data_IF_559234437817
#
_entry.id   IF_559234437817
#
_cell.length_a   1.000
_cell.length_b   1.000
_cell.length_c   1.000
_cell.angle_alpha   90.00
_cell.angle_beta   90.00
_cell.angle_gamma   90.00
#
_symmetry.space_group_name_H-M   'P 1'
#
loop_
_entity.id
_entity.type
_entity.pdbx_description
1 polymer ?
#
# COMPACT_ATOMS: atom_id res chain seq x y z
N UNK A 1 78.16 32.66 -20.85
CA UNK A 1 77.95 33.06 -19.88
C UNK A 1 76.29 33.74 -20.07
N UNK A 2 75.23 33.25 -19.72
CA UNK A 2 73.89 34.49 -19.56
C UNK A 2 72.84 34.26 -20.94
N UNK A 3 72.09 34.07 -20.69
CA UNK A 3 70.98 33.62 -20.02
C UNK A 3 69.76 32.70 -20.96
N UNK A 4 69.06 31.61 -20.52
CA UNK A 4 68.31 30.92 -21.31
C UNK A 4 66.43 31.99 -20.81
N UNK A 5 65.82 31.93 -22.40
CA UNK A 5 64.74 32.94 -22.08
C UNK A 5 63.32 31.67 -21.54
N UNK A 6 63.22 32.48 -20.83
CA UNK A 6 62.18 31.99 -19.72
C UNK A 6 60.79 32.28 -20.28
N UNK A 7 60.40 31.38 -21.56
CA UNK A 7 58.62 32.00 -21.78
C UNK A 7 57.71 31.46 -20.73
N UNK A 8 56.74 32.28 -20.33
CA UNK A 8 55.48 31.67 -19.29
C UNK A 8 54.93 30.74 -19.78
N UNK A 9 55.04 29.60 -18.57
CA UNK A 9 53.87 28.51 -18.91
C UNK A 9 52.69 29.32 -18.15
N UNK A 10 51.55 29.11 -19.00
CA UNK A 10 50.33 29.43 -19.13
C UNK A 10 49.47 28.39 -18.12
N UNK A 11 49.25 28.85 -16.47
CA UNK A 11 48.78 28.04 -15.87
C UNK A 11 46.96 27.86 -16.29
N UNK A 12 46.34 26.28 -16.88
CA UNK A 12 45.17 26.61 -17.14
C UNK A 12 44.18 26.40 -15.60
N UNK A 13 43.77 26.85 -15.33
CA UNK A 13 42.87 26.96 -14.17
C UNK A 13 41.60 26.05 -14.34
N UNK A 14 41.61 24.82 -13.64
CA UNK A 14 41.01 24.31 -14.31
C UNK A 14 39.14 24.48 -13.30
N UNK A 15 38.48 25.19 -13.56
CA UNK A 15 37.39 25.99 -12.64
C UNK A 15 36.70 24.45 -12.53
N UNK A 16 36.42 23.18 -11.53
CA UNK A 16 35.60 22.72 -11.42
C UNK A 16 34.27 22.94 -10.82
N UNK A 17 33.37 23.66 -11.61
CA UNK A 17 32.03 23.95 -10.74
C UNK A 17 31.17 22.92 -10.73
N UNK A 18 31.40 22.50 -8.86
CA UNK A 18 30.18 21.73 -7.98
C UNK A 18 28.72 22.48 -8.60
N UNK A 19 28.26 21.69 -9.26
CA UNK A 19 27.07 21.99 -9.19
C UNK A 19 26.23 21.07 -7.78
N UNK A 20 26.07 22.11 -6.99
CA UNK A 20 25.42 21.61 -5.62
C UNK A 20 24.49 21.54 -6.31
N UNK A 21 23.61 19.94 -6.68
CA UNK A 21 22.85 19.20 -6.38
C UNK A 21 22.48 19.01 -5.01
N UNK A 22 21.26 19.42 -4.56
CA UNK A 22 20.52 19.56 -3.46
C UNK A 22 20.78 17.99 -3.42
N UNK A 23 21.73 17.22 -2.30
CA UNK A 23 21.18 15.91 -1.91
C UNK A 23 20.08 15.81 -0.88
N UNK A 24 18.95 15.36 -1.66
CA UNK A 24 17.88 14.94 -0.85
C UNK A 24 18.47 13.80 0.01
N UNK A 25 18.50 14.15 1.49
CA UNK A 25 19.20 12.97 2.38
C UNK A 25 17.93 12.08 2.29
N UNK A 26 17.98 11.00 1.50
CA UNK A 26 17.31 9.40 1.40
C UNK A 26 16.97 8.53 2.82
N UNK A 27 18.15 9.12 3.70
CA UNK A 27 18.06 8.26 5.22
C UNK A 27 16.82 8.52 5.77
N UNK A 28 16.26 9.91 6.05
CA UNK A 28 15.11 9.83 6.56
C UNK A 28 13.96 9.34 6.50
N UNK A 29 13.94 8.89 5.19
CA UNK A 29 12.31 7.78 4.79
C UNK A 29 12.66 6.25 5.04
N UNK A 30 14.21 5.90 4.37
CA UNK A 30 14.99 5.00 5.03
C UNK A 30 14.40 4.39 6.73
N UNK A 31 14.94 5.45 7.47
CA UNK A 31 14.84 5.10 9.10
C UNK A 31 13.34 4.99 9.54
N UNK A 32 12.02 6.13 8.84
CA UNK A 32 10.70 5.90 8.60
C UNK A 32 10.45 4.58 8.70
N UNK A 33 11.15 4.18 7.27
CA UNK A 33 10.26 2.76 6.73
C UNK A 33 10.74 1.64 7.92
N UNK A 34 11.94 1.52 8.43
CA UNK A 34 12.02 0.54 9.20
C UNK A 34 11.44 0.70 10.59
N UNK A 35 11.17 2.19 11.03
CA UNK A 35 10.63 2.24 12.30
C UNK A 35 9.26 1.72 12.19
N UNK A 36 8.67 1.68 10.97
CA UNK A 36 7.10 1.24 10.19
C UNK A 36 7.10 -0.07 10.29
N UNK A 37 8.08 -0.53 9.77
CA UNK A 37 7.89 -2.22 9.98
C UNK A 37 8.37 -2.67 11.27
N UNK A 38 9.06 -1.74 11.80
CA UNK A 38 9.32 -2.42 13.59
C UNK A 38 7.92 -2.17 14.02
N UNK A 39 6.96 -1.80 13.65
CA UNK A 39 5.31 -1.47 14.49
C UNK A 39 5.81 -0.27 15.11
N UNK A 40 6.48 1.00 15.05
CA UNK A 40 6.48 1.70 15.33
C UNK A 40 5.88 3.00 14.45
N UNK A 41 4.75 3.11 14.36
CA UNK A 41 4.38 3.91 13.47
C UNK A 41 4.07 5.40 14.26
N UNK A 42 4.47 5.66 15.11
CA UNK A 42 4.52 6.97 15.75
C UNK A 42 6.01 7.85 15.52
N UNK A 43 7.11 6.95 15.47
CA UNK A 43 8.62 7.15 15.26
C UNK A 43 8.28 7.63 14.01
N UNK A 44 7.88 6.62 12.84
CA UNK A 44 7.59 6.88 11.37
C UNK A 44 7.01 8.17 10.86
N UNK A 45 5.72 8.78 11.83
CA UNK A 45 5.20 10.18 11.36
C UNK A 45 6.15 11.22 11.88
N UNK A 46 7.11 10.47 13.10
CA UNK A 46 7.92 11.92 13.62
C UNK A 46 8.95 11.98 12.60
N UNK A 47 9.80 10.93 11.82
CA UNK A 47 10.62 11.15 11.12
C UNK A 47 9.95 12.08 9.51
N UNK A 48 8.98 11.73 9.61
CA UNK A 48 8.46 12.57 8.24
C UNK A 48 7.47 13.84 8.49
N UNK A 49 7.41 14.75 9.52
CA UNK A 49 6.91 15.46 9.64
C UNK A 49 8.04 16.67 9.70
N UNK A 50 6.76 17.58 8.87
CA UNK A 50 7.61 18.57 7.86
C UNK A 50 7.75 18.67 6.44
N UNK A 51 8.10 17.35 5.68
CA UNK A 51 8.39 16.71 4.24
C UNK A 51 7.54 16.92 3.46
N UNK A 52 7.74 17.58 2.28
CA UNK A 52 7.45 17.82 1.46
C UNK A 52 7.11 17.21 0.20
N UNK A 53 8.49 16.25 -0.05
CA UNK A 53 8.42 15.12 -1.41
C UNK A 53 6.99 14.16 -1.28
N UNK A 54 7.20 13.67 -2.37
CA UNK A 54 6.03 12.59 -2.81
C UNK A 54 6.21 11.05 -1.87
N UNK A 55 7.60 10.72 -2.02
CA UNK A 55 8.12 9.37 -1.15
C UNK A 55 7.69 9.58 0.07
N UNK A 56 8.38 10.25 0.95
CA UNK A 56 7.86 10.82 2.11
C UNK A 56 6.62 11.11 2.39
N UNK A 57 5.63 11.63 1.75
CA UNK A 57 3.96 12.15 1.91
C UNK A 57 3.40 10.57 2.03
N UNK A 58 3.56 9.86 1.20
CA UNK A 58 3.19 8.59 0.82
C UNK A 58 3.18 7.55 2.09
N UNK A 59 4.69 7.53 2.56
CA UNK A 59 5.11 7.00 3.69
C UNK A 59 4.61 7.29 4.63
N UNK A 60 4.27 8.70 4.77
CA UNK A 60 3.37 9.00 6.06
C UNK A 60 2.08 8.79 5.95
N UNK A 61 1.49 8.80 4.86
CA UNK A 61 0.09 8.39 4.78
C UNK A 61 -0.42 6.84 4.90
N UNK A 62 0.83 6.11 4.96
CA UNK A 62 0.96 4.72 5.28
C UNK A 62 1.28 4.72 6.86
N UNK A 63 1.82 5.22 7.30
CA UNK A 63 2.54 5.33 9.01
C UNK A 63 1.41 5.81 9.76
N UNK A 64 0.39 6.45 9.03
CA UNK A 64 -1.32 7.18 9.69
C UNK A 64 -2.24 6.13 9.84
N UNK A 65 -2.21 5.04 8.78
CA UNK A 65 -2.98 4.02 8.90
C UNK A 65 -2.47 2.89 9.71
N UNK A 66 -0.72 2.83 10.07
CA UNK A 66 -0.22 1.96 10.80
C UNK A 66 -0.85 2.25 12.13
N UNK A 67 -1.00 3.95 12.53
CA UNK A 67 -1.21 3.88 13.85
C UNK A 67 -2.45 3.63 14.07
N UNK A 68 -3.84 3.47 13.30
CA UNK A 68 -4.99 3.18 13.73
C UNK A 68 -5.10 1.86 14.07
N UNK A 69 -3.86 0.46 14.29
CA UNK A 69 -4.20 -0.57 14.55
C UNK A 69 -4.08 -0.03 15.92
N UNK A 70 -3.36 1.17 16.84
CA UNK A 70 -3.03 1.27 17.92
C UNK A 70 -4.16 2.07 19.19
N UNK A 71 -5.49 2.48 17.79
CA UNK A 71 -6.36 3.01 18.77
C UNK A 71 -7.72 2.42 19.16
N UNK A 72 -8.19 2.76 20.25
CA UNK A 72 -9.08 1.71 20.35
C UNK A 72 -10.32 2.08 20.12
N UNK A 73 -10.94 3.61 19.74
CA UNK A 73 -12.00 3.96 19.27
C UNK A 73 -11.92 4.44 17.68
N UNK A 74 -13.41 4.33 16.89
CA UNK A 74 -13.37 4.46 15.61
C UNK A 74 -13.42 5.84 15.16
N UNK A 75 -14.02 6.49 16.13
CA UNK A 75 -13.73 8.05 15.76
C UNK A 75 -12.19 8.23 15.96
N UNK A 76 -10.90 7.85 16.84
CA UNK A 76 -9.69 8.38 16.66
C UNK A 76 -9.11 7.44 15.31
N UNK A 77 -9.96 6.52 14.94
CA UNK A 77 -9.49 5.68 13.15
C UNK A 77 -9.74 6.08 12.41
N UNK A 78 -10.56 7.26 11.79
CA UNK A 78 -11.56 8.06 11.46
C UNK A 78 -10.27 9.24 10.87
N UNK A 79 -9.98 9.97 12.03
CA UNK A 79 -9.01 10.77 12.16
C UNK A 79 -7.75 10.66 11.57
N UNK A 80 -7.40 9.47 12.23
CA UNK A 80 -5.96 9.12 11.12
C UNK A 80 -6.24 8.65 9.66
N UNK A 81 -7.23 7.71 9.07
CA UNK A 81 -7.91 7.57 7.95
C UNK A 81 -7.88 9.49 7.33
N UNK A 82 -8.43 9.99 7.64
CA UNK A 82 -8.25 11.70 7.07
C UNK A 82 -6.99 12.03 7.02
N UNK A 83 -5.99 11.72 7.89
CA UNK A 83 -4.89 12.13 8.13
C UNK A 83 -4.15 11.57 7.19
N UNK A 84 -4.26 10.31 6.84
CA UNK A 84 -3.49 9.31 5.76
C UNK A 84 -4.18 10.08 4.39
N UNK A 85 -5.35 10.36 3.93
CA UNK A 85 -5.80 10.64 2.92
C UNK A 85 -5.26 12.08 2.60
N UNK A 86 -5.50 13.12 3.47
CA UNK A 86 -4.61 14.42 3.33
C UNK A 86 -2.97 14.30 2.59
N UNK A 87 -2.53 13.22 3.70
CA UNK A 87 -0.86 13.59 3.53
C UNK A 87 -0.96 12.39 1.77
N UNK A 88 -1.39 11.63 1.53
CA UNK A 88 -1.54 10.79 -0.02
C UNK A 88 -1.84 12.02 -1.12
N UNK A 89 -2.67 12.59 -0.70
CA UNK A 89 -3.31 13.66 -2.04
C UNK A 89 -1.67 14.95 -1.90
N UNK A 90 -1.44 15.43 -1.20
CA UNK A 90 -0.26 15.98 -1.39
C UNK A 90 0.83 15.58 -1.66
N UNK A 91 0.91 14.10 -1.16
CA UNK A 91 2.23 13.23 -1.89
C UNK A 91 1.76 13.24 -3.15
N UNK A 92 0.39 13.30 -4.31
CA UNK A 92 0.11 13.12 -5.72
C UNK A 92 0.22 14.66 -6.06
N UNK A 93 -0.04 15.77 -4.94
CA UNK A 93 -0.04 16.94 -5.49
C UNK A 93 1.67 17.28 -5.93
N UNK A 94 2.79 16.69 -5.37
CA UNK A 94 3.94 17.42 -5.50
C UNK A 94 4.38 15.78 -6.51
N UNK A 95 4.43 14.76 -6.55
CA UNK A 95 4.44 13.92 -7.61
C UNK A 95 2.98 13.24 -8.33
N UNK A 96 2.49 13.47 -9.26
CA UNK A 96 1.28 12.63 -9.83
C UNK A 96 1.70 11.26 -9.96
N UNK A 97 2.55 11.43 -10.54
CA UNK A 97 3.55 9.74 -11.50
C UNK A 97 3.99 8.88 -10.08
N UNK A 98 4.10 9.70 -8.55
CA UNK A 98 4.09 8.63 -7.40
C UNK A 98 3.21 7.58 -7.26
N UNK A 99 3.59 5.84 -7.45
CA UNK A 99 2.55 4.80 -7.50
C UNK A 99 2.34 4.23 -6.09
N UNK A 100 3.47 4.66 -5.14
CA UNK A 100 2.89 4.78 -3.92
C UNK A 100 1.63 5.46 -3.29
N UNK A 101 1.61 6.97 -4.06
CA UNK A 101 0.86 7.69 -3.35
C UNK A 101 -0.58 7.43 -3.95
N UNK A 102 -0.32 7.10 -5.14
CA UNK A 102 -1.60 6.71 -5.35
C UNK A 102 -2.49 4.94 -4.86
N UNK A 103 -1.45 4.26 -4.47
CA UNK A 103 -2.08 2.95 -3.53
C UNK A 103 -2.33 3.24 -1.82
N UNK A 104 -1.56 4.70 -1.44
CA UNK A 104 -1.78 5.07 -0.32
C UNK A 104 -3.40 6.35 0.09
N UNK A 105 -3.88 6.71 -1.12
CA UNK A 105 -4.90 7.56 -1.19
C UNK A 105 -5.89 6.35 -1.41
N UNK A 106 -6.01 5.32 -2.23
CA UNK A 106 -6.74 4.36 -2.30
C UNK A 106 -7.22 3.69 -1.17
N UNK A 107 -6.45 3.13 -0.37
CA UNK A 107 -6.56 2.74 0.80
C UNK A 107 -6.96 3.67 1.97
N UNK A 108 -6.81 4.82 2.17
CA UNK A 108 -6.83 5.88 2.96
C UNK A 108 -8.79 6.12 2.19
N UNK A 109 -8.77 6.32 0.98
CA UNK A 109 -10.27 6.67 0.86
C UNK A 109 -11.40 5.16 1.32
N UNK A 110 -11.31 4.06 0.63
CA UNK A 110 -11.43 2.49 1.20
C UNK A 110 -11.62 2.35 2.61
N UNK A 111 -10.53 2.89 3.27
CA UNK A 111 -10.88 2.79 4.86
C UNK A 111 -11.96 3.87 5.28
N UNK A 112 -12.07 4.82 4.56
CA UNK A 112 -13.61 5.30 4.91
C UNK A 112 -15.20 4.99 4.26
N UNK A 113 -15.25 3.82 3.39
CA UNK A 113 -16.11 3.58 3.07
C UNK A 113 -17.52 3.06 4.02
N UNK A 114 -16.94 2.23 4.99
CA UNK A 114 -18.31 1.81 6.23
C UNK A 114 -18.71 2.95 6.65
N UNK A 115 -20.29 2.16 6.18
CA UNK A 115 -21.42 3.32 7.01
C UNK A 115 -21.98 4.22 5.87
N UNK A 116 -20.75 4.72 4.71
CA UNK A 116 -21.41 5.17 3.55
C UNK A 116 -22.58 5.55 2.84
N UNK A 117 -23.47 4.55 2.79
CA UNK A 117 -24.40 4.04 1.87
C UNK A 117 -24.41 3.71 0.47
N UNK A 118 -24.91 2.97 -0.35
CA UNK A 118 -24.81 2.82 -1.65
C UNK A 118 -24.21 3.21 -2.33
N UNK A 119 -24.85 4.82 -2.50
CA UNK A 119 -24.47 6.13 -3.34
C UNK A 119 -22.45 6.22 -3.31
N UNK A 120 -22.09 6.42 -2.23
CA UNK A 120 -21.02 7.12 -2.01
C UNK A 120 -20.37 6.18 -1.84
N UNK A 121 -20.76 4.74 -1.87
CA UNK A 121 -19.68 3.60 -2.54
C UNK A 121 -19.63 3.25 -3.78
N UNK A 122 -20.20 3.38 -4.50
CA UNK A 122 -20.11 3.41 -5.82
C UNK A 122 -19.19 4.51 -6.29
N UNK A 123 -19.56 5.51 -5.85
CA UNK A 123 -19.19 6.91 -6.80
C UNK A 123 -17.35 6.49 -6.37
N UNK A 124 -17.33 6.92 -4.87
CA UNK A 124 -15.71 6.67 -4.41
C UNK A 124 -15.34 4.82 -4.75
N UNK A 125 -15.92 4.01 -4.76
CA UNK A 125 -15.19 2.65 -5.16
C UNK A 125 -14.61 2.60 -6.83
N UNK A 126 -15.30 3.65 -7.81
CA UNK A 126 -14.81 3.93 -9.01
C UNK A 126 -12.92 4.94 -8.54
N UNK A 127 -13.26 5.53 -8.42
CA UNK A 127 -12.03 6.62 -7.92
C UNK A 127 -11.09 5.84 -7.23
N UNK A 128 -11.35 4.93 -6.31
CA UNK A 128 -10.10 4.02 -5.78
C UNK A 128 -9.94 3.00 -6.78
N UNK A 129 -10.56 2.54 -7.51
CA UNK A 129 -10.27 1.43 -8.81
C UNK A 129 -9.29 1.78 -9.60
N UNK A 130 -9.38 3.50 -9.94
CA UNK A 130 -8.86 4.33 -10.65
C UNK A 130 -7.37 4.92 -10.26
N UNK A 131 -7.42 4.45 -9.05
CA UNK A 131 -6.11 4.76 -8.10
C UNK A 131 -5.47 3.47 -8.34
N UNK A 132 -5.71 2.62 -8.51
CA UNK A 132 -5.11 1.52 -8.30
C UNK A 132 -4.61 1.13 -9.23
N UNK A 133 -5.27 1.16 -10.28
CA UNK A 133 -5.17 1.34 -11.98
C UNK A 133 -3.79 1.82 -12.33
N UNK A 134 -4.02 3.04 -11.98
CA UNK A 134 -2.63 4.13 -11.96
C UNK A 134 -1.54 3.75 -11.43
N UNK A 135 -1.46 3.06 -10.34
CA UNK A 135 -0.29 2.83 -8.91
C UNK A 135 0.30 1.40 -10.05
N UNK A 136 -0.50 0.58 -10.70
CA UNK A 136 0.43 -0.57 -11.22
C UNK A 136 0.31 -0.47 -12.80
N UNK A 137 -0.06 0.62 -13.26
CA UNK A 137 0.40 1.33 -14.68
C UNK A 137 1.96 1.66 -14.37
N UNK A 138 1.59 2.87 -13.65
CA UNK A 138 2.97 3.23 -13.18
C UNK A 138 4.23 2.34 -12.89
N UNK A 139 3.80 1.32 -11.98
CA UNK A 139 5.15 0.34 -11.04
C UNK A 139 4.12 -0.87 -11.44
N UNK A 140 4.37 -1.48 -12.52
CA UNK A 140 4.16 -2.92 -12.90
C UNK A 140 4.35 -3.88 -11.51
N UNK A 141 5.48 -3.70 -10.88
CA UNK A 141 6.04 -4.33 -9.46
C UNK A 141 5.59 -3.95 -8.13
N UNK A 142 4.44 -2.97 -8.40
CA UNK A 142 3.54 -2.52 -7.07
C UNK A 142 2.94 -3.96 -6.54
N UNK A 143 3.04 -4.67 -5.83
CA UNK A 143 2.21 -6.03 -5.05
C UNK A 143 1.25 -4.81 -4.45
N UNK A 144 0.66 -3.69 -3.48
CA UNK A 144 -0.05 -3.15 -2.99
C UNK A 144 -0.94 -2.67 -3.97
N UNK A 145 -0.97 -2.48 -4.88
CA UNK A 145 -1.83 -2.20 -6.52
C UNK A 145 -2.81 -3.31 -6.35
N UNK A 146 -1.39 -4.43 -6.89
CA UNK A 146 -2.52 -5.68 -7.05
C UNK A 146 -3.62 -6.11 -6.25
N UNK A 147 -3.04 -6.08 -5.18
CA UNK A 147 -3.91 -6.53 -3.71
C UNK A 147 -4.62 -5.65 -3.66
N UNK A 148 -5.39 -4.33 -3.90
CA UNK A 148 -5.75 -3.22 -3.69
C UNK A 148 -7.06 -3.58 -4.75
N UNK A 149 -6.42 -3.92 -6.68
CA UNK A 149 -7.38 -4.33 -7.25
C UNK A 149 -8.21 -5.64 -6.70
N UNK A 150 -7.43 -6.72 -6.27
CA UNK A 150 -8.27 -7.83 -5.87
C UNK A 150 -9.18 -7.27 -4.92
N UNK A 151 -8.97 -6.47 -3.61
CA UNK A 151 -9.84 -6.03 -2.64
C UNK A 151 -11.33 -5.29 -3.27
N UNK A 152 -10.85 -4.68 -4.69
CA UNK A 152 -11.68 -3.87 -5.30
C UNK A 152 -13.08 -4.60 -5.83
N UNK A 153 -12.31 -5.41 -6.28
CA UNK A 153 -13.41 -6.89 -7.08
C UNK A 153 -14.42 -7.48 -6.12
N UNK A 154 -13.56 -7.81 -5.17
CA UNK A 154 -14.38 -8.66 -4.33
C UNK A 154 -15.56 -7.81 -3.51
N UNK A 155 -15.19 -6.53 -3.25
CA UNK A 155 -16.30 -5.86 -2.76
C UNK A 155 -17.50 -5.18 -3.78
N UNK A 156 -16.83 -5.01 -4.58
CA UNK A 156 -17.89 -4.80 -5.97
C UNK A 156 -19.03 -6.09 -6.09
N UNK A 157 -18.35 -7.15 -6.19
CA UNK A 157 -18.67 -9.00 -6.35
C UNK A 157 -19.94 -8.74 -4.95
N UNK A 158 -19.50 -8.56 -3.97
CA UNK A 158 -20.54 -8.63 -2.48
C UNK A 158 -21.16 -7.76 -2.60
N UNK A 159 -21.66 -7.04 -3.06
CA UNK A 159 -22.70 -6.00 -3.63
C UNK A 159 -24.01 -6.91 -4.50
N UNK A 160 -23.49 -7.57 -4.62
CA UNK A 160 -24.49 -8.27 -6.01
C UNK A 160 -24.06 -8.61 -7.45
N UNK A 161 -24.45 -9.19 -8.26
CA UNK A 161 -23.87 -9.23 -9.66
C UNK A 161 -24.75 -8.24 -10.48
N UNK A 162 -25.42 -7.44 -10.24
CA UNK A 162 -26.03 -6.46 -11.01
C UNK A 162 -24.77 -5.14 -10.75
N UNK A 163 -24.62 -5.03 -9.55
CA UNK A 163 -23.57 -3.56 -9.16
C UNK A 163 -22.44 -4.37 -9.76
N UNK A 164 -21.68 -5.43 -10.05
CA UNK A 164 -20.41 -6.03 -10.31
C UNK A 164 -20.29 -5.40 -11.76
N UNK A 165 -21.87 -5.91 -12.70
CA UNK A 165 -21.82 -5.93 -14.03
C UNK A 165 -21.16 -4.34 -14.29
N UNK A 166 -22.27 -3.47 -13.90
CA UNK A 166 -21.61 -2.31 -14.19
C UNK A 166 -20.92 -1.47 -13.85
N UNK A 167 -20.07 -1.83 -12.90
CA UNK A 167 -18.98 -1.53 -12.57
C UNK A 167 -17.69 -2.40 -12.86
N UNK A 168 -17.82 -3.27 -13.92
CA UNK A 168 -16.96 -4.20 -14.65
C UNK A 168 -15.70 -4.79 -13.56
N UNK A 169 -16.47 -5.41 -12.55
CA UNK A 169 -15.78 -6.03 -11.83
C UNK A 169 -16.36 -7.83 -11.97
N UNK A 170 -15.18 -8.57 -11.92
CA UNK A 170 -14.69 -9.90 -12.55
C UNK A 170 -14.06 -10.95 -11.02
N UNK A 171 -14.76 -11.62 -10.88
CA UNK A 171 -13.93 -12.66 -9.57
C UNK A 171 -13.16 -13.45 -10.54
N UNK A 172 -12.62 -13.67 -11.98
CA UNK A 172 -11.01 -13.51 -12.34
C UNK A 172 -10.12 -12.96 -12.19
N UNK A 173 -10.45 -11.70 -12.41
CA UNK A 173 -9.57 -9.99 -12.04
C UNK A 173 -9.49 -10.36 -11.03
N UNK A 174 -10.23 -10.35 -9.72
CA UNK A 174 -9.96 -10.87 -8.55
C UNK A 174 -8.75 -11.56 -7.98
N UNK A 175 -8.59 -12.51 -8.52
CA UNK A 175 -8.17 -13.78 -8.31
C UNK A 175 -6.37 -13.52 -8.97
N UNK A 176 -6.02 -13.05 -10.68
CA UNK A 176 -5.06 -12.54 -11.09
C UNK A 176 -4.43 -11.64 -10.56
N UNK A 177 -5.19 -10.51 -9.92
CA UNK A 177 -4.71 -9.72 -8.90
C UNK A 177 -3.98 -9.87 -7.39
N UNK A 178 -4.67 -10.78 -6.94
CA UNK A 178 -4.59 -11.20 -5.66
C UNK A 178 -3.47 -12.24 -5.94
N UNK A 179 -3.70 -13.00 -6.68
CA UNK A 179 -2.15 -13.81 -7.37
C UNK A 179 -0.95 -13.04 -7.62
N UNK A 180 -1.15 -11.83 -8.49
CA UNK A 180 0.17 -11.00 -9.10
C UNK A 180 0.57 -10.31 -7.70
N UNK A 181 -0.14 -9.57 -6.54
CA UNK A 181 0.37 -9.20 -5.35
C UNK A 181 1.14 -10.52 -4.33
N UNK A 182 0.60 -11.40 -4.48
CA UNK A 182 1.39 -12.51 -3.94
C UNK A 182 2.89 -13.16 -4.76
N UNK A 183 2.62 -13.31 -6.03
CA UNK A 183 3.79 -13.56 -6.97
C UNK A 183 5.35 -12.51 -6.65
N UNK A 184 4.61 -11.09 -6.49
CA UNK A 184 5.94 -9.90 -6.71
C UNK A 184 6.11 -9.92 -5.22
N UNK A 185 5.60 -10.13 -3.95
CA UNK A 185 5.81 -10.39 -2.35
C UNK A 185 5.62 -12.01 -2.19
N UNK A 186 6.23 -12.61 -2.73
CA UNK A 186 5.72 -14.13 -1.82
C UNK A 186 5.66 -14.45 -0.50
N UNK A 187 6.58 -13.80 0.37
CA UNK A 187 7.32 -13.87 1.97
C UNK A 187 5.81 -12.86 2.44
N UNK A 188 4.92 -12.25 2.26
CA UNK A 188 4.10 -11.14 2.66
C UNK A 188 3.00 -11.49 3.30
N UNK A 189 2.85 -11.96 4.44
CA UNK A 189 1.89 -12.94 4.99
C UNK A 189 0.22 -11.61 4.65
N UNK A 190 0.19 -10.32 4.77
CA UNK A 190 -0.99 -10.25 4.56
C UNK A 190 -1.81 -9.81 2.98
N UNK A 191 -0.77 -10.31 2.03
CA UNK A 191 -1.64 -10.45 0.36
C UNK A 191 -2.10 -11.64 0.55
N UNK A 192 -2.30 -12.52 1.62
CA UNK A 192 -2.09 -13.91 1.58
C UNK A 192 -4.15 -13.82 2.52
N UNK A 193 -3.84 -13.15 3.51
CA UNK A 193 -4.56 -12.76 4.56
C UNK A 193 -5.71 -11.67 4.05
N UNK A 194 -5.28 -11.18 2.97
CA UNK A 194 -6.12 -10.11 2.46
C UNK A 194 -7.11 -11.24 0.97
N UNK A 195 -6.19 -11.87 0.61
CA UNK A 195 -7.02 -12.56 -0.25
C UNK A 195 -8.35 -13.93 0.25
N UNK A 196 -7.69 -14.19 0.99
CA UNK A 196 -8.97 -15.42 1.94
C UNK A 196 -9.82 -14.74 2.46
N UNK A 197 -9.39 -13.22 2.81
CA UNK A 197 -10.54 -12.19 3.59
C UNK A 197 -11.58 -12.11 2.45
N UNK A 198 -11.25 -11.81 1.04
CA UNK A 198 -11.78 -11.48 0.33
C UNK A 198 -12.68 -12.87 -0.51
N UNK A 199 -12.26 -14.15 -0.16
CA UNK A 199 -12.66 -15.05 -0.66
C UNK A 199 -13.70 -15.43 0.20
N UNK A 200 -13.58 -15.04 1.77
CA UNK A 200 -14.43 -15.16 2.41
C UNK A 200 -16.10 -14.53 2.58
N UNK A 201 -15.48 -13.41 2.10
CA UNK A 201 -16.73 -11.77 1.86
C UNK A 201 -17.41 -12.67 0.90
N UNK A 202 -17.18 -12.89 -0.38
CA UNK A 202 -17.76 -13.46 -1.54
C UNK A 202 -18.13 -15.25 -1.04
N UNK A 203 -17.95 -15.66 -0.14
CA UNK A 203 -18.75 -17.23 0.70
C UNK A 203 -19.81 -16.65 1.08
N UNK A 204 -19.58 -15.33 2.16
CA UNK A 204 -20.90 -15.06 3.26
C UNK A 204 -21.83 -13.99 1.74
N UNK A 205 -21.63 -13.27 0.89
CA UNK A 205 -22.22 -12.87 -0.01
C UNK A 205 -22.92 -14.07 -0.87
N UNK A 206 -22.20 -15.52 -0.79
CA UNK A 206 -22.63 -16.10 -2.28
C UNK A 206 -23.12 -17.32 -1.67
N UNK A 207 -24.09 -17.40 -0.80
CA UNK A 207 -24.61 -19.39 0.37
C UNK A 207 -23.87 -20.40 -0.53
N UNK A 208 -24.47 -20.30 -1.66
CA UNK A 208 -24.99 -21.11 -2.73
C UNK A 208 -22.93 -21.41 -3.04
N UNK A 209 -22.11 -21.01 -2.86
CA UNK A 209 -20.99 -21.08 -3.44
C UNK A 209 -20.17 -20.76 -2.18
N UNK A 210 -20.24 -21.29 -0.94
CA UNK A 210 -19.84 -20.78 0.30
C UNK A 210 -18.48 -21.95 0.09
N UNK A 211 -19.40 -23.08 0.09
CA UNK A 211 -17.87 -24.35 0.35
C UNK A 211 -16.70 -24.52 -0.38
N UNK A 212 -17.11 -24.14 -1.88
CA UNK A 212 -15.61 -23.76 -2.94
C UNK A 212 -14.58 -22.91 -1.82
N UNK A 213 -15.79 -21.85 -2.31
CA UNK A 213 -14.63 -20.77 -1.39
C UNK A 213 -14.31 -20.39 -0.60
N UNK A 214 -14.57 -21.05 0.86
CA UNK A 214 -14.24 -21.09 2.29
C UNK A 214 -13.31 -22.20 2.07
N UNK A 215 -13.39 -23.18 1.51
CA UNK A 215 -12.29 -24.64 0.85
C UNK A 215 -10.89 -24.11 0.70
N UNK A 216 -10.67 -23.21 -0.40
CA UNK A 216 -9.97 -22.15 -1.09
C UNK A 216 -9.73 -21.53 -0.19
N UNK A 217 -10.16 -20.16 0.19
CA UNK A 217 -9.39 -19.43 1.70
C UNK A 217 -8.74 -20.24 2.70
N UNK A 218 -9.62 -21.36 3.14
CA UNK A 218 -8.33 -22.02 3.72
C UNK A 218 -7.18 -22.53 3.35
N UNK A 219 -7.23 -23.00 2.04
CA UNK A 219 -5.59 -23.60 1.46
C UNK A 219 -4.96 -22.02 1.43
N UNK A 220 -5.17 -20.81 1.08
CA UNK A 220 -4.38 -19.64 1.04
C UNK A 220 -4.25 -19.45 2.53
N UNK A 221 -4.91 -19.76 3.66
CA UNK A 221 -4.63 -19.17 5.13
C UNK A 221 -3.27 -20.10 5.21
N UNK A 222 -3.97 -21.69 5.34
CA UNK A 222 -2.65 -22.21 5.30
C UNK A 222 -1.52 -22.19 4.61
N UNK A 223 -1.55 -21.70 3.68
CA UNK A 223 0.00 -21.73 3.05
C UNK A 223 0.52 -20.26 3.84
N UNK A 224 0.01 -19.12 4.34
CA UNK A 224 0.20 -17.48 4.90
C UNK A 224 0.88 -18.48 6.30
N UNK A 225 0.12 -19.23 6.18
CA UNK A 225 0.44 -20.06 8.30
C UNK A 225 2.01 -20.34 8.06
N UNK A 226 2.55 -20.82 7.17
CA UNK A 226 3.91 -21.43 7.31
C UNK A 226 5.14 -20.45 6.93
N UNK A 227 4.36 -19.39 6.31
CA UNK A 227 5.32 -18.28 6.42
C UNK A 227 6.22 -18.23 7.96
N UNK A 228 7.45 -17.20 7.88
CA UNK A 228 8.17 -17.07 8.95
C UNK A 228 8.09 -15.11 8.58
N UNK A 229 7.87 -15.00 9.92
CA UNK A 229 7.34 -13.44 9.67
C UNK A 229 8.87 -12.79 10.34
N UNK A 230 9.37 -11.63 9.33
CA UNK A 230 10.67 -10.95 9.10
C UNK A 230 10.41 -9.45 10.07
N UNK A 231 9.22 -9.24 10.18
CA UNK A 231 8.10 -7.59 10.32
C UNK A 231 7.20 -7.45 11.53
N UNK A 232 6.85 -6.80 12.08
CA UNK A 232 6.18 -6.52 12.90
C UNK A 232 4.69 -6.63 12.56
N UNK A 233 4.81 -6.24 11.17
CA UNK A 233 3.51 -6.70 10.66
C UNK A 233 3.03 -7.56 10.36
N UNK A 234 3.84 -8.66 9.62
CA UNK A 234 3.98 -9.99 9.09
C UNK A 234 3.62 -10.86 10.11
N UNK A 235 3.89 -10.56 11.45
CA UNK A 235 4.10 -11.52 13.26
C UNK A 235 2.61 -10.92 13.24
N UNK A 236 2.23 -9.82 12.95
CA UNK A 236 0.97 -9.26 13.40
C UNK A 236 -0.15 -9.74 12.57
N UNK A 237 -0.34 -9.81 11.48
CA UNK A 237 -1.16 -10.78 10.38
C UNK A 237 -1.30 -12.48 10.41
N UNK A 238 -0.24 -12.69 10.91
CA UNK A 238 0.17 -14.50 10.74
C UNK A 238 -1.11 -14.86 12.18
N UNK A 239 -0.88 -14.17 13.57
CA UNK A 239 -2.04 -14.06 14.23
C UNK A 239 -3.69 -13.83 13.71
N UNK A 240 -3.89 -13.23 12.45
CA UNK A 240 -5.03 -12.87 12.26
C UNK A 240 -5.19 -14.16 11.21
N UNK A 241 -4.33 -14.89 10.84
CA UNK A 241 -4.55 -15.68 9.93
C UNK A 241 -4.70 -17.46 10.55
N UNK A 242 -3.92 -17.58 11.64
CA UNK A 242 -4.36 -18.38 12.61
C UNK A 242 -5.91 -18.22 13.37
N UNK A 243 -5.91 -17.35 13.77
CA UNK A 243 -7.65 -16.93 13.91
C UNK A 243 -8.53 -17.27 13.21
N UNK A 244 -8.48 -16.51 11.33
CA UNK A 244 -9.67 -17.43 10.44
C UNK A 244 -9.28 -19.40 10.51
N UNK A 245 -8.46 -19.49 10.51
CA UNK A 245 -7.98 -20.78 10.67
C UNK A 245 -8.95 -21.37 11.50
N UNK A 246 -8.75 -21.09 12.97
CA UNK A 246 -9.56 -21.35 13.85
C UNK A 246 -10.96 -21.76 14.11
N UNK A 247 -11.52 -20.11 13.38
CA UNK A 247 -12.97 -20.49 13.40
C UNK A 247 -12.97 -21.14 12.21
N UNK A 248 -12.55 -21.28 11.57
CA UNK A 248 -12.63 -22.23 9.58
C UNK A 248 -13.21 -23.32 10.20
N UNK A 249 -12.03 -23.97 11.21
CA UNK A 249 -12.12 -25.20 11.61
C UNK A 249 -13.56 -26.02 12.67
N UNK A 250 -14.17 -25.15 13.09
CA UNK A 250 -15.37 -25.18 13.78
C UNK A 250 -16.40 -25.21 13.10
#
# INVERSE_FOLDING_TARGET
MRRPDLRPLRRVFLLVTLLGGRLVSAAPVDDALVALLRGQPDAAVTLLTGRNDAPSLALLARSYVGQAVFVPTDAAKRALYARSEAAARAALAADPRNADAHVELANALALQLPGTGLVKATQVGREIRTLYERAVTLDPGQARGWMGLGGWHAQALALGSLVALAVGASEQAMRDDHRRAIELEPNEVFYRLTYADDLLLLAKAQPRRAGPLTAEARGVLTAAAALTPTTYWQAYDLKQVRERLRVLGR
#
